data_IF_171482594328
#
_entry.id   IF_171482594328
#
_cell.length_a   1.000
_cell.length_b   1.000
_cell.length_c   1.000
_cell.angle_alpha   90.00
_cell.angle_beta   90.00
_cell.angle_gamma   90.00
#
_symmetry.space_group_name_H-M   'P 1'
#
loop_
_entity.id
_entity.type
_entity.pdbx_description
1 polymer ?
#
# COMPACT_ATOMS: atom_id res chain seq x y z
N UNK A 1 1.94 63.61 5.72
CA UNK A 1 0.87 63.18 5.07
C UNK A 1 0.06 61.93 5.37
N UNK A 2 -1.03 61.64 5.78
CA UNK A 2 -1.49 60.97 6.76
C UNK A 2 -1.70 59.39 5.96
N UNK A 3 -1.57 58.79 7.30
CA UNK A 3 -2.54 57.40 6.99
C UNK A 3 -3.72 57.58 7.85
N UNK A 4 -4.59 56.72 6.93
CA UNK A 4 -6.12 57.18 7.39
C UNK A 4 -6.41 55.33 8.35
N UNK A 5 -6.92 55.82 9.34
CA UNK A 5 -7.19 55.16 10.88
C UNK A 5 -8.96 54.46 10.46
N UNK A 6 -9.28 52.68 11.11
CA UNK A 6 -10.14 52.16 10.50
C UNK A 6 -10.77 52.61 11.92
N UNK A 7 -12.21 52.44 11.25
CA UNK A 7 -13.03 52.62 12.23
C UNK A 7 -13.62 51.70 13.43
N UNK A 8 -13.91 52.09 14.25
CA UNK A 8 -14.07 51.61 15.76
C UNK A 8 -15.41 51.17 15.61
N UNK A 9 -15.33 49.58 16.30
CA UNK A 9 -16.96 48.43 16.66
C UNK A 9 -17.58 49.37 17.84
N UNK A 10 -18.96 49.37 17.55
CA UNK A 10 -19.89 49.70 18.85
C UNK A 10 -20.81 48.45 19.09
N UNK A 11 -20.59 47.97 20.21
CA UNK A 11 -21.49 47.01 20.46
C UNK A 11 -22.81 47.25 20.73
N UNK A 12 -24.13 46.93 20.26
CA UNK A 12 -25.75 47.53 20.50
C UNK A 12 -25.90 46.12 21.20
N UNK A 13 -26.99 46.82 22.87
CA UNK A 13 -27.42 45.37 23.18
C UNK A 13 -28.85 45.11 22.81
N UNK A 14 -29.58 44.14 23.38
CA UNK A 14 -30.94 44.38 23.38
C UNK A 14 -31.47 43.23 23.02
N UNK A 15 -31.86 42.10 23.01
CA UNK A 15 -33.50 42.04 23.18
C UNK A 15 -34.16 40.14 23.18
N UNK A 16 -34.09 39.77 24.45
CA UNK A 16 -35.35 38.85 25.08
C UNK A 16 -36.10 38.49 24.09
N UNK A 17 -36.50 37.28 24.61
CA UNK A 17 -37.60 36.08 24.61
C UNK A 17 -38.45 35.75 22.98
N UNK A 18 -38.16 34.70 22.75
CA UNK A 18 -39.40 33.47 23.36
C UNK A 18 -39.16 31.94 23.26
N UNK A 19 -39.51 31.41 24.00
CA UNK A 19 -38.98 30.19 24.46
C UNK A 19 -39.86 29.04 23.62
N UNK A 20 -39.59 28.01 23.27
CA UNK A 20 -39.94 27.22 22.66
C UNK A 20 -40.20 25.43 23.69
N UNK A 21 -41.62 25.33 23.82
CA UNK A 21 -41.78 24.30 24.75
C UNK A 21 -42.13 23.01 23.91
N UNK A 22 -41.17 22.62 23.14
CA UNK A 22 -41.34 21.28 22.68
C UNK A 22 -40.31 19.87 22.67
N UNK A 23 -38.73 20.32 23.97
CA UNK A 23 -38.12 19.46 24.48
C UNK A 23 -38.52 18.26 24.96
N UNK A 24 -39.00 17.13 24.29
CA UNK A 24 -39.04 15.55 24.84
C UNK A 24 -38.44 15.50 25.51
N UNK A 25 -38.00 15.40 26.91
CA UNK A 25 -37.66 14.44 28.01
C UNK A 25 -37.20 13.07 27.78
N UNK A 26 -36.51 12.28 27.16
CA UNK A 26 -36.29 10.97 27.81
C UNK A 26 -35.73 10.20 29.28
N UNK A 27 -36.81 9.71 29.84
CA UNK A 27 -36.64 9.47 30.80
C UNK A 27 -35.86 8.48 31.04
N UNK A 28 -34.93 7.93 31.34
CA UNK A 28 -34.86 5.92 31.76
C UNK A 28 -35.34 6.06 32.73
N UNK A 29 -36.40 4.65 32.68
CA UNK A 29 -36.69 4.29 34.10
C UNK A 29 -35.23 3.39 34.67
N UNK A 30 -35.44 3.80 36.00
CA UNK A 30 -34.60 2.90 36.91
C UNK A 30 -35.59 2.15 37.42
N UNK A 31 -35.60 0.44 37.49
CA UNK A 31 -36.39 -0.41 37.35
C UNK A 31 -35.48 -1.50 38.42
N UNK A 32 -35.14 -1.61 39.20
CA UNK A 32 -34.56 -2.48 40.10
C UNK A 32 -35.12 -3.99 39.67
N UNK A 33 -34.50 -5.21 39.39
CA UNK A 33 -35.33 -6.26 39.79
C UNK A 33 -34.09 -7.02 40.05
N UNK A 34 -34.22 -7.66 41.97
CA UNK A 34 -33.38 -8.33 42.36
C UNK A 34 -33.92 -9.61 41.79
N UNK A 35 -32.76 -10.80 41.42
CA UNK A 35 -33.40 -12.13 41.02
C UNK A 35 -31.65 -13.63 41.46
N UNK A 36 -32.47 -14.45 41.57
CA UNK A 36 -31.42 -15.04 42.39
C UNK A 36 -30.55 -15.70 42.39
N UNK A 37 -29.23 -15.77 43.23
CA UNK A 37 -28.30 -16.40 43.04
C UNK A 37 -28.12 -17.80 42.56
N UNK A 38 -26.94 -18.26 41.10
CA UNK A 38 -27.33 -19.10 40.62
C UNK A 38 -25.88 -19.71 41.10
N UNK A 39 -25.52 -20.66 41.82
CA UNK A 39 -23.89 -21.02 42.46
C UNK A 39 -23.26 -21.31 41.19
N UNK A 40 -21.98 -20.04 41.00
CA UNK A 40 -20.58 -19.68 39.67
C UNK A 40 -19.87 -21.24 40.35
N UNK A 41 -19.81 -22.02 39.39
CA UNK A 41 -18.73 -23.25 39.37
C UNK A 41 -17.50 -22.36 38.97
N UNK A 42 -16.26 -22.18 40.30
CA UNK A 42 -15.14 -21.54 40.39
C UNK A 42 -14.17 -22.80 39.73
N UNK A 43 -14.53 -23.73 38.51
CA UNK A 43 -13.53 -24.12 38.43
C UNK A 43 -13.30 -24.42 36.87
N UNK A 44 -13.37 -23.29 35.81
CA UNK A 44 -13.26 -23.21 34.34
C UNK A 44 -11.87 -22.10 34.45
N UNK A 45 -10.74 -22.51 34.15
CA UNK A 45 -9.38 -21.26 33.87
C UNK A 45 -9.85 -20.38 32.78
N UNK A 46 -9.75 -18.95 33.34
CA UNK A 46 -10.54 -17.82 32.95
C UNK A 46 -9.35 -17.44 31.67
N UNK A 47 -9.79 -17.93 30.60
CA UNK A 47 -9.06 -17.76 29.34
C UNK A 47 -9.01 -16.58 29.22
N UNK A 48 -8.38 -15.55 29.64
CA UNK A 48 -8.45 -13.84 29.60
C UNK A 48 -8.40 -13.67 27.85
N UNK A 49 -9.23 -12.47 28.30
CA UNK A 49 -9.36 -11.46 26.48
C UNK A 49 -7.82 -11.08 26.63
N UNK A 50 -6.84 -11.25 27.97
CA UNK A 50 -5.51 -10.68 27.65
C UNK A 50 -4.52 -10.76 26.64
N UNK A 51 -4.89 -11.98 25.69
CA UNK A 51 -3.95 -12.19 24.78
C UNK A 51 -3.91 -11.45 23.54
N UNK A 52 -4.66 -10.70 23.13
CA UNK A 52 -5.05 -10.37 22.11
C UNK A 52 -4.43 -8.46 22.27
N UNK A 53 -3.42 -8.12 21.34
CA UNK A 53 -3.61 -6.86 21.74
C UNK A 53 -4.54 -5.71 21.76
N UNK A 54 -4.66 -5.06 23.41
CA UNK A 54 -5.86 -4.13 23.38
C UNK A 54 -6.50 -3.75 22.57
N UNK A 55 -7.55 -3.55 22.35
CA UNK A 55 -8.88 -2.68 21.48
C UNK A 55 -8.25 -1.37 21.97
N UNK A 56 -7.37 -0.30 21.78
CA UNK A 56 -6.96 1.07 21.58
C UNK A 56 -8.48 1.71 21.51
N UNK A 57 -9.17 2.22 22.44
CA UNK A 57 -10.18 2.70 22.45
C UNK A 57 -10.23 4.27 22.69
N UNK A 58 -8.87 5.08 22.40
CA UNK A 58 -8.63 5.96 22.60
C UNK A 58 -8.75 6.97 20.91
N UNK A 59 -10.16 6.18 20.12
CA UNK A 59 -10.52 6.79 19.28
C UNK A 59 -11.40 8.00 20.12
N UNK A 60 -10.65 8.70 20.13
CA UNK A 60 -11.49 10.77 20.12
C UNK A 60 -12.61 10.45 19.39
N UNK A 61 -13.66 10.66 19.76
CA UNK A 61 -15.29 10.69 18.96
C UNK A 61 -15.07 11.20 18.09
N UNK A 62 -14.14 11.57 16.69
CA UNK A 62 -14.51 11.75 15.33
C UNK A 62 -15.43 10.79 15.11
N UNK A 63 -16.96 10.87 14.86
CA UNK A 63 -17.62 9.88 14.58
C UNK A 63 -17.86 10.33 12.84
N UNK A 64 -16.89 9.51 12.84
CA UNK A 64 -17.43 9.36 11.28
C UNK A 64 -15.74 8.80 9.98
N UNK A 65 -14.96 8.11 10.33
CA UNK A 65 -13.79 7.95 10.02
C UNK A 65 -13.83 6.33 10.02
N UNK A 66 -14.54 5.30 9.68
CA UNK A 66 -14.81 3.81 9.24
C UNK A 66 -13.58 3.82 8.28
N UNK A 67 -12.43 2.57 8.58
CA UNK A 67 -11.42 2.44 7.16
C UNK A 67 -12.07 2.78 6.09
N UNK A 68 -11.60 3.32 5.48
CA UNK A 68 -12.17 3.40 3.91
C UNK A 68 -11.90 1.95 3.32
N UNK A 69 -13.51 1.33 2.79
CA UNK A 69 -13.64 1.18 2.80
C UNK A 69 -13.51 0.72 1.12
N UNK A 70 -12.99 -0.27 0.11
CA UNK A 70 -13.04 -0.39 -1.05
C UNK A 70 -14.10 -1.08 -1.19
N UNK A 71 -14.92 -0.53 -2.27
CA UNK A 71 -16.41 -1.72 -2.64
C UNK A 71 -16.04 -2.29 -3.75
N UNK A 72 -16.45 -3.86 -3.59
CA UNK A 72 -15.96 -4.70 -4.43
C UNK A 72 -16.09 -4.77 -5.84
N UNK A 73 -15.04 -4.52 -6.30
CA UNK A 73 -15.09 -3.75 -8.07
C UNK A 73 -14.56 -2.52 -8.47
N UNK A 74 -14.42 -2.05 -7.15
CA UNK A 74 -13.85 -0.42 -7.53
C UNK A 74 -12.19 -0.34 -8.49
N UNK A 75 -12.87 0.11 -9.58
CA UNK A 75 -11.76 0.48 -10.82
C UNK A 75 -11.32 1.78 -10.48
N UNK A 76 -10.18 1.93 -9.86
CA UNK A 76 -9.51 3.14 -10.14
C UNK A 76 -9.03 3.31 -11.46
N UNK A 77 -8.73 4.80 -11.75
CA UNK A 77 -9.03 5.28 -12.90
C UNK A 77 -9.22 5.01 -13.83
N UNK A 78 -10.61 5.16 -14.44
CA UNK A 78 -11.21 4.40 -15.69
C UNK A 78 -11.19 5.32 -17.24
N UNK A 79 -10.60 6.41 -17.10
CA UNK A 79 -10.24 6.73 -18.11
C UNK A 79 -9.47 6.13 -19.04
N UNK A 80 -10.17 5.79 -20.70
CA UNK A 80 -9.69 4.50 -21.39
C UNK A 80 -8.19 5.25 -22.11
N UNK A 81 -7.54 4.08 -21.71
CA UNK A 81 -5.98 4.62 -22.41
C UNK A 81 -6.33 4.77 -23.95
N UNK A 82 -5.08 5.70 -24.47
CA UNK A 82 -5.33 6.05 -25.92
C UNK A 82 -4.56 5.29 -26.59
N UNK A 83 -3.87 4.20 -26.36
CA UNK A 83 -3.11 2.85 -26.89
C UNK A 83 -3.83 1.87 -26.21
N UNK A 84 -3.23 0.46 -27.05
CA UNK A 84 -3.47 -0.40 -26.35
C UNK A 84 -2.14 -0.50 -25.45
N UNK A 85 -2.18 -1.54 -24.45
CA UNK A 85 -1.19 -1.95 -23.24
C UNK A 85 -1.55 -3.25 -23.28
N UNK A 86 0.32 -3.45 -22.95
CA UNK A 86 0.51 -4.98 -21.70
C UNK A 86 1.11 -4.49 -20.71
N UNK A 87 -0.04 -5.48 -19.49
CA UNK A 87 0.45 -5.27 -18.33
C UNK A 87 1.35 -6.62 -17.57
N UNK A 88 2.00 -6.52 -16.86
CA UNK A 88 2.74 -7.58 -16.19
C UNK A 88 1.86 -7.74 -15.15
N UNK A 89 1.25 -8.89 -14.88
CA UNK A 89 0.53 -9.29 -13.64
C UNK A 89 0.83 -9.58 -11.97
N UNK A 90 2.33 -9.52 -12.00
CA UNK A 90 3.07 -9.94 -10.98
C UNK A 90 3.41 -8.43 -10.12
N UNK A 91 3.64 -7.97 -11.07
CA UNK A 91 4.07 -6.47 -10.88
C UNK A 91 3.27 -5.13 -11.18
N UNK A 92 2.29 -5.49 -12.07
CA UNK A 92 1.44 -4.36 -12.41
C UNK A 92 2.18 -3.54 -13.41
N UNK A 93 3.08 -3.36 -13.68
CA UNK A 93 3.71 -2.66 -15.12
C UNK A 93 3.26 -2.44 -16.23
N UNK A 94 2.86 -1.10 -16.83
CA UNK A 94 2.07 -1.04 -18.03
C UNK A 94 3.60 -0.60 -18.79
N UNK A 95 3.23 -1.31 -20.07
CA UNK A 95 3.75 -1.15 -21.37
C UNK A 95 2.84 -0.65 -22.04
N UNK A 96 2.88 -0.05 -23.42
CA UNK A 96 2.91 0.73 -24.13
C UNK A 96 3.83 0.57 -24.95
N UNK A 97 3.30 0.19 -26.37
CA UNK A 97 4.46 0.27 -27.63
C UNK A 97 3.63 0.20 -28.98
N UNK A 98 3.80 1.68 -29.25
CA UNK A 98 3.59 2.47 -30.54
C UNK A 98 3.45 3.77 -30.93
N UNK A 99 3.45 4.02 -31.98
CA UNK A 99 4.35 5.08 -32.98
C UNK A 99 3.33 6.22 -32.59
N UNK A 100 2.01 6.50 -32.08
CA UNK A 100 0.78 7.22 -31.75
C UNK A 100 1.85 8.32 -30.75
N UNK A 101 2.28 7.86 -29.74
CA UNK A 101 3.11 8.46 -28.53
C UNK A 101 4.58 9.09 -29.57
N UNK A 102 4.84 8.82 -29.89
CA UNK A 102 5.90 9.79 -31.20
C UNK A 102 5.69 10.25 -31.89
N UNK A 103 4.71 10.01 -32.51
CA UNK A 103 4.20 11.38 -33.72
C UNK A 103 3.60 12.52 -32.93
N UNK A 104 2.85 12.56 -31.99
CA UNK A 104 2.56 13.75 -31.49
C UNK A 104 2.66 14.07 -29.69
N UNK A 105 3.28 14.74 -29.74
CA UNK A 105 4.21 14.97 -27.56
C UNK A 105 2.50 15.38 -26.83
N UNK A 106 1.34 16.06 -27.78
CA UNK A 106 0.33 16.30 -27.11
C UNK A 106 -0.78 15.31 -26.99
N UNK A 107 -0.82 13.44 -27.28
CA UNK A 107 -0.99 12.35 -27.23
C UNK A 107 -0.39 12.02 -26.40
N UNK A 108 0.95 12.19 -26.04
CA UNK A 108 1.91 11.83 -25.19
C UNK A 108 1.63 12.46 -23.91
N UNK A 109 1.68 13.19 -23.53
CA UNK A 109 1.47 14.17 -22.51
C UNK A 109 -0.03 13.71 -21.86
N UNK A 110 -1.28 13.47 -22.80
CA UNK A 110 -2.26 13.04 -22.39
C UNK A 110 -2.50 11.81 -21.76
N UNK A 111 -1.48 10.85 -22.34
CA UNK A 111 -1.46 9.72 -22.04
C UNK A 111 -0.55 9.79 -19.98
N UNK A 112 0.42 10.15 -20.48
CA UNK A 112 1.03 10.45 -19.10
C UNK A 112 -0.42 11.13 -18.23
N UNK A 113 -0.79 11.95 -17.97
CA UNK A 113 -1.74 12.39 -17.18
C UNK A 113 -2.38 11.18 -16.93
N UNK A 114 -3.23 10.75 -17.94
CA UNK A 114 -4.08 9.26 -17.70
C UNK A 114 -3.65 8.76 -16.75
N UNK A 115 -2.39 7.60 -17.13
CA UNK A 115 -1.73 7.31 -16.35
C UNK A 115 -1.30 7.33 -14.70
N UNK A 116 -0.86 8.91 -14.60
CA UNK A 116 -0.31 9.14 -13.69
C UNK A 116 -2.17 9.57 -12.76
N UNK A 117 -2.88 9.29 -13.18
CA UNK A 117 -4.06 9.63 -12.65
C UNK A 117 -4.90 8.15 -11.61
N UNK A 118 -3.91 7.36 -12.21
CA UNK A 118 -4.12 5.73 -11.69
C UNK A 118 -3.09 5.72 -9.94
N UNK A 119 -3.76 4.96 -9.61
CA UNK A 119 -2.94 5.17 -7.90
C UNK A 119 -1.60 4.16 -8.03
N UNK A 120 -0.61 4.15 -7.35
CA UNK A 120 -0.04 2.34 -7.21
C UNK A 120 -0.59 1.59 -6.36
N UNK A 121 -0.19 0.69 -6.40
CA UNK A 121 -0.91 -0.20 -5.00
C UNK A 121 0.42 -0.63 -4.20
N UNK A 122 0.30 0.28 -2.84
CA UNK A 122 1.05 -0.64 -2.09
C UNK A 122 0.60 -1.64 -1.25
N UNK A 123 1.34 -2.22 -0.87
CA UNK A 123 1.33 -3.78 0.12
C UNK A 123 2.16 -3.58 1.21
N UNK A 124 1.12 -4.30 2.23
CA UNK A 124 1.96 -4.54 3.31
C UNK A 124 2.44 -6.30 3.36
N UNK A 125 3.73 -6.54 3.31
CA UNK A 125 3.74 -7.94 3.01
C UNK A 125 4.68 -8.44 4.15
N UNK A 126 3.79 -9.60 5.40
CA UNK A 126 4.72 -10.15 6.15
C UNK A 126 5.08 -11.86 5.93
N UNK A 127 6.42 -12.26 6.01
CA UNK A 127 6.59 -13.60 5.33
C UNK A 127 7.18 -14.44 6.77
N UNK A 128 6.97 -14.78 7.10
CA UNK A 128 7.50 -16.08 8.37
C UNK A 128 7.69 -17.12 7.78
N UNK A 129 9.09 -17.88 8.36
CA UNK A 129 9.60 -18.95 7.31
C UNK A 129 10.67 -19.50 8.64
N UNK A 130 10.29 -20.75 8.64
CA UNK A 130 11.61 -21.05 9.57
C UNK A 130 12.32 -22.26 8.66
N UNK A 131 13.69 -23.04 9.35
CA UNK A 131 14.90 -24.01 8.46
C UNK A 131 13.90 -25.30 9.00
N UNK A 132 14.05 -25.83 8.03
CA UNK A 132 13.75 -27.69 8.32
C UNK A 132 14.88 -28.48 7.91
N UNK A 133 15.34 -29.25 8.62
CA UNK A 133 16.10 -30.23 7.86
C UNK A 133 15.38 -31.45 7.16
N UNK A 134 15.20 -31.40 5.75
CA UNK A 134 14.65 -32.25 5.02
C UNK A 134 15.88 -33.63 4.72
N UNK A 135 15.68 -35.06 5.04
CA UNK A 135 16.52 -35.55 4.37
C UNK A 135 16.18 -36.14 2.75
N UNK A 136 17.18 -35.74 1.81
CA UNK A 136 16.83 -35.80 0.27
C UNK A 136 17.55 -36.92 0.35
N UNK A 137 17.52 -38.00 -0.91
CA UNK A 137 18.67 -38.74 -1.26
C UNK A 137 19.80 -39.02 -0.02
N UNK A 138 19.46 -39.39 1.36
CA UNK A 138 20.30 -39.94 2.25
C UNK A 138 21.32 -38.43 2.62
N UNK A 139 20.52 -37.66 2.07
CA UNK A 139 21.81 -36.01 2.92
C UNK A 139 20.81 -35.14 3.38
N UNK A 140 20.70 -35.22 4.42
CA UNK A 140 20.02 -34.00 5.76
C UNK A 140 20.84 -32.06 4.67
N UNK A 141 19.56 -31.80 3.77
CA UNK A 141 19.73 -30.84 3.33
C UNK A 141 18.99 -29.20 4.39
N UNK A 142 19.62 -28.51 4.72
CA UNK A 142 18.32 -27.20 5.09
C UNK A 142 17.69 -26.86 3.74
N UNK A 143 16.37 -26.55 4.26
CA UNK A 143 15.21 -25.73 3.81
C UNK A 143 14.68 -25.14 3.81
N UNK A 144 14.48 -23.74 3.86
CA UNK A 144 13.30 -22.41 4.51
C UNK A 144 12.02 -23.15 3.87
N UNK A 145 11.16 -23.14 4.96
CA UNK A 145 10.03 -23.58 4.81
C UNK A 145 9.21 -22.44 5.62
N UNK A 146 7.87 -21.75 3.91
CA UNK A 146 7.05 -20.76 4.14
C UNK A 146 5.77 -21.11 5.91
N UNK A 147 5.91 -20.69 6.50
CA UNK A 147 4.81 -20.63 7.69
C UNK A 147 3.51 -20.23 7.19
N UNK A 148 3.82 -18.63 7.08
CA UNK A 148 2.93 -17.87 6.81
C UNK A 148 3.17 -16.90 5.85
N UNK A 149 2.57 -16.04 5.13
CA UNK A 149 2.53 -15.20 4.05
C UNK A 149 0.91 -13.81 3.85
N UNK A 150 1.14 -12.98 4.72
CA UNK A 150 0.03 -12.09 4.57
C UNK A 150 0.17 -11.15 4.44
N UNK A 151 -0.56 -10.64 3.28
CA UNK A 151 -0.46 -9.42 2.91
C UNK A 151 -1.41 -8.09 2.63
N UNK A 152 -1.54 -6.80 3.18
CA UNK A 152 -2.62 -6.06 2.86
C UNK A 152 -2.51 -5.52 2.14
N UNK A 153 -3.55 -4.71 1.33
CA UNK A 153 -3.47 -3.80 0.46
C UNK A 153 -4.00 -2.59 0.91
N UNK A 154 -2.52 -1.42 0.87
CA UNK A 154 -2.67 -0.21 1.35
C UNK A 154 -3.57 0.74 0.41
N UNK A 155 -3.70 0.48 -0.78
CA UNK A 155 -4.46 1.61 -1.70
C UNK A 155 -5.69 2.15 -1.45
N UNK A 156 -6.34 2.05 -0.71
CA UNK A 156 -7.57 2.47 -0.32
C UNK A 156 -7.46 4.11 0.78
N UNK A 157 -6.09 3.71 1.57
CA UNK A 157 -5.68 4.63 1.98
C UNK A 157 -4.78 5.95 1.49
N UNK A 158 -4.61 5.91 0.70
CA UNK A 158 -4.08 6.94 -0.51
C UNK A 158 -5.50 8.15 -0.86
N UNK A 159 -6.83 7.88 -0.64
CA UNK A 159 -7.65 8.40 -0.98
C UNK A 159 -8.07 9.18 0.81
N UNK A 160 -8.35 10.64 0.38
CA UNK A 160 -9.22 11.05 1.74
C UNK A 160 -10.97 10.57 1.54
N UNK A 161 -11.06 10.22 0.26
CA UNK A 161 -12.47 9.71 0.00
C UNK A 161 -12.78 8.79 -0.97
N UNK A 162 -12.54 7.89 -0.96
CA UNK A 162 -12.82 6.06 -2.20
C UNK A 162 -13.54 6.80 -3.10
N UNK A 163 -14.98 6.81 -2.70
CA UNK A 163 -16.20 7.19 -3.69
C UNK A 163 -15.97 8.55 -4.80
N UNK A 164 -15.42 9.57 -4.07
CA UNK A 164 -14.78 10.67 -4.70
C UNK A 164 -13.05 10.85 -5.44
N UNK A 165 -12.78 10.05 -4.87
CA UNK A 165 -11.24 9.56 -5.59
C UNK A 165 -10.49 10.62 -5.17
N UNK A 166 -10.63 11.26 -4.00
CA UNK A 166 -10.27 12.25 -3.78
C UNK A 166 -8.69 12.08 -3.34
N UNK A 167 -7.63 12.78 -3.96
CA UNK A 167 -6.17 12.22 -3.41
C UNK A 167 -5.09 13.61 -3.47
N UNK A 168 -4.21 13.27 -2.51
CA UNK A 168 -3.03 14.16 -2.55
C UNK A 168 -2.20 13.74 -3.56
N UNK A 169 -2.09 14.09 -4.81
CA UNK A 169 -1.43 13.51 -5.98
C UNK A 169 -0.83 14.82 -7.12
N UNK A 170 0.16 15.10 -7.08
CA UNK A 170 0.94 15.40 -7.22
C UNK A 170 2.03 15.09 -8.70
N UNK A 171 1.76 16.13 -9.98
CA UNK A 171 2.82 15.41 -11.30
C UNK A 171 4.05 16.33 -11.18
N UNK A 172 5.12 15.45 -10.69
CA UNK A 172 6.33 16.46 -10.96
C UNK A 172 7.18 15.86 -12.08
N UNK A 173 7.96 16.70 -12.43
CA UNK A 173 9.50 16.43 -13.42
C UNK A 173 10.57 16.78 -12.81
N UNK A 174 11.61 15.93 -13.16
CA UNK A 174 13.09 15.90 -12.49
C UNK A 174 13.45 17.22 -12.61
N UNK A 175 13.85 17.33 -11.07
CA UNK A 175 15.16 18.56 -10.64
C UNK A 175 16.30 18.48 -11.58
N UNK A 176 17.01 19.28 -11.60
CA UNK A 176 18.35 19.41 -12.20
C UNK A 176 19.72 18.59 -11.80
N UNK A 177 18.91 18.81 -10.24
CA UNK A 177 19.61 18.05 -9.21
C UNK A 177 20.17 16.61 -9.21
N UNK A 178 18.94 16.39 -9.60
CA UNK A 178 18.59 14.32 -9.59
C UNK A 178 19.17 13.68 -10.32
N UNK A 179 19.73 12.64 -10.16
CA UNK A 179 20.13 11.52 -11.22
C UNK A 179 19.23 11.10 -11.77
N UNK A 180 18.93 11.44 -12.96
CA UNK A 180 17.99 10.39 -13.53
C UNK A 180 18.12 9.94 -15.52
N UNK A 181 17.68 9.43 -16.29
CA UNK A 181 18.15 9.25 -17.83
C UNK A 181 17.22 10.38 -18.13
N UNK A 182 17.75 11.58 -18.92
CA UNK A 182 16.81 12.36 -19.62
C UNK A 182 16.91 12.16 -21.12
N UNK A 183 17.09 11.15 -21.67
CA UNK A 183 17.50 11.13 -23.34
C UNK A 183 18.60 10.70 -23.17
N UNK A 184 19.00 9.96 -22.23
CA UNK A 184 20.46 9.05 -22.24
C UNK A 184 20.26 7.70 -21.43
N UNK A 185 21.44 6.95 -22.18
CA UNK A 185 21.51 5.75 -21.27
C UNK A 185 21.89 5.72 -19.92
N UNK A 186 22.73 6.11 -19.73
CA UNK A 186 22.63 6.78 -18.06
C UNK A 186 22.39 7.71 -17.85
N UNK A 187 21.97 7.06 -16.12
CA UNK A 187 21.52 8.19 -15.24
C UNK A 187 22.43 9.20 -14.91
N UNK A 188 22.03 10.25 -15.27
CA UNK A 188 23.11 11.56 -15.01
C UNK A 188 22.26 13.15 -14.55
N UNK A 189 23.06 13.79 -13.66
CA UNK A 189 22.18 15.26 -13.20
C UNK A 189 22.76 15.98 -14.34
N UNK A 190 21.77 17.04 -14.09
CA UNK A 190 21.55 18.16 -15.49
C UNK A 190 22.82 19.05 -16.00
N UNK A 191 23.16 19.07 -17.35
CA UNK A 191 24.58 19.58 -17.32
C UNK A 191 24.37 20.91 -17.16
N UNK A 192 26.05 20.93 -16.43
CA UNK A 192 26.05 22.54 -15.65
C UNK A 192 25.94 22.34 -14.56
N UNK A 193 25.55 21.14 -13.09
CA UNK A 193 25.17 21.36 -11.96
C UNK A 193 26.59 21.18 -11.40
N UNK A 194 27.42 20.40 -11.64
CA UNK A 194 28.93 20.80 -11.14
C UNK A 194 29.40 22.06 -11.24
N UNK A 195 29.28 23.69 -11.72
CA UNK A 195 29.71 24.32 -11.87
C UNK A 195 28.73 25.40 -10.38
N UNK A 196 28.87 25.62 -9.53
CA UNK A 196 28.70 26.38 -8.76
C UNK A 196 28.44 28.13 -8.90
N UNK A 197 28.20 28.12 -10.40
CA UNK A 197 27.56 28.96 -11.11
C UNK A 197 25.99 29.01 -10.69
N UNK A 198 25.60 29.67 -10.04
CA UNK A 198 24.13 29.76 -9.56
C UNK A 198 23.53 29.82 -10.98
N UNK A 199 23.47 28.47 -11.80
CA UNK A 199 22.53 28.21 -12.32
C UNK A 199 21.04 28.64 -11.94
N UNK A 200 20.86 29.77 -11.46
CA UNK A 200 19.77 29.90 -10.51
C UNK A 200 18.62 30.07 -11.29
N UNK A 201 17.75 29.83 -11.93
CA UNK A 201 16.80 29.81 -11.93
C UNK A 201 16.26 29.42 -13.75
N UNK A 202 16.79 28.73 -14.50
CA UNK A 202 16.17 27.93 -15.57
C UNK A 202 15.21 26.93 -14.95
N UNK A 203 13.96 27.25 -15.31
CA UNK A 203 12.78 26.89 -14.50
C UNK A 203 12.84 25.39 -14.98
N UNK A 204 12.93 24.00 -14.56
CA UNK A 204 12.78 23.01 -14.65
C UNK A 204 12.06 22.45 -15.89
N UNK A 205 12.26 21.82 -16.60
CA UNK A 205 11.76 21.80 -17.41
C UNK A 205 10.11 21.02 -17.64
N UNK A 206 9.10 21.80 -18.03
CA UNK A 206 7.75 21.37 -18.14
C UNK A 206 7.31 19.80 -18.89
N UNK A 207 6.48 19.18 -18.04
CA UNK A 207 5.93 17.69 -18.82
C UNK A 207 5.71 17.65 -20.89
N UNK A 208 5.38 18.71 -20.84
CA UNK A 208 5.38 19.22 -22.25
C UNK A 208 6.25 19.67 -23.10
N UNK A 209 7.18 20.32 -22.55
CA UNK A 209 8.36 20.03 -22.93
C UNK A 209 9.45 18.71 -22.99
N UNK A 210 9.34 17.97 -22.08
CA UNK A 210 9.68 16.50 -22.04
C UNK A 210 8.99 15.70 -23.15
N UNK A 211 7.99 15.69 -22.90
CA UNK A 211 7.13 14.93 -24.52
C UNK A 211 7.54 15.46 -25.92
N UNK A 212 7.90 16.81 -25.94
CA UNK A 212 8.45 17.22 -26.98
C UNK A 212 9.93 16.93 -27.10
N UNK A 213 10.48 17.12 -26.71
CA UNK A 213 11.98 16.46 -26.48
C UNK A 213 12.10 14.94 -26.59
N UNK A 214 11.02 13.74 -25.61
CA UNK A 214 10.77 12.64 -26.14
C UNK A 214 10.47 12.06 -28.09
N UNK A 215 9.54 13.16 -28.41
CA UNK A 215 9.17 13.07 -30.27
C UNK A 215 10.06 13.78 -30.92
N UNK A 216 10.93 14.78 -30.61
CA UNK A 216 12.44 15.04 -31.35
C UNK A 216 13.25 14.26 -31.11
N UNK A 217 13.28 13.04 -30.50
CA UNK A 217 14.48 12.45 -30.18
C UNK A 217 14.74 11.27 -31.22
N UNK A 218 15.69 11.43 -32.44
CA UNK A 218 15.75 10.09 -33.81
C UNK A 218 16.77 9.14 -33.15
N UNK A 219 16.09 8.50 -32.09
CA UNK A 219 16.77 7.64 -31.08
C UNK A 219 16.09 6.03 -32.00
N UNK A 220 16.89 5.34 -32.24
CA UNK A 220 16.28 3.80 -32.62
C UNK A 220 15.32 3.38 -31.60
N UNK A 221 16.01 3.13 -30.56
CA UNK A 221 15.13 2.31 -29.22
C UNK A 221 15.20 3.98 -28.48
N UNK A 222 14.05 4.08 -28.12
CA UNK A 222 13.81 5.06 -26.63
C UNK A 222 12.75 4.72 -26.15
N UNK A 223 12.93 5.05 -24.74
CA UNK A 223 11.50 4.64 -24.17
C UNK A 223 11.17 5.72 -23.14
N UNK A 224 9.95 6.34 -22.69
CA UNK A 224 9.60 7.37 -21.87
C UNK A 224 8.77 6.64 -20.48
N UNK A 225 9.46 6.83 -19.57
CA UNK A 225 9.12 6.10 -17.97
C UNK A 225 8.37 7.26 -17.05
N UNK A 226 7.53 6.91 -16.69
CA UNK A 226 6.57 7.39 -15.66
C UNK A 226 6.67 6.90 -14.42
N UNK A 227 6.90 7.04 -13.61
CA UNK A 227 7.21 6.46 -11.94
C UNK A 227 5.62 6.97 -10.63
N UNK A 228 5.14 6.18 -10.72
CA UNK A 228 3.94 6.04 -9.59
C UNK A 228 4.75 6.30 -8.31
N UNK A 229 4.72 6.91 -7.12
CA UNK A 229 5.41 6.72 -5.73
C UNK A 229 4.65 7.28 -4.91
N UNK A 230 4.49 6.54 -3.67
CA UNK A 230 3.95 6.95 -2.33
C UNK A 230 4.93 7.54 -1.46
N UNK A 231 4.71 8.53 -1.22
CA UNK A 231 5.32 9.80 -0.36
C UNK A 231 5.12 10.07 0.91
N UNK A 232 5.53 10.03 1.85
CA UNK A 232 5.53 10.36 3.04
C UNK A 232 4.94 9.24 3.89
N UNK A 233 5.30 7.88 3.49
CA UNK A 233 4.40 7.41 4.36
C UNK A 233 5.99 6.36 5.42
N UNK A 234 5.92 6.34 6.49
CA UNK A 234 6.68 5.56 7.63
C UNK A 234 6.53 4.27 7.10
N UNK A 235 7.78 3.75 6.68
CA UNK A 235 7.78 2.36 6.67
C UNK A 235 8.30 1.86 8.05
N UNK A 236 9.20 2.35 8.51
CA UNK A 236 10.31 1.62 9.51
C UNK A 236 9.19 1.75 11.26
N UNK A 237 8.24 2.64 10.95
CA UNK A 237 7.42 2.68 11.76
C UNK A 237 6.39 2.06 12.20
N UNK A 238 6.30 1.26 11.02
CA UNK A 238 4.77 0.21 10.75
C UNK A 238 5.77 -1.12 10.77
N UNK A 239 7.19 -1.23 9.98
CA UNK A 239 7.88 -2.63 10.50
C UNK A 239 7.97 -3.02 11.70
N UNK A 240 8.35 -1.97 12.56
CA UNK A 240 8.69 -2.27 13.90
C UNK A 240 7.43 -2.64 14.64
N UNK A 241 6.24 -2.25 14.81
CA UNK A 241 5.18 -2.80 15.08
C UNK A 241 4.49 -3.95 14.58
N UNK A 242 4.84 -3.84 13.11
CA UNK A 242 4.16 -5.33 12.92
C UNK A 242 5.19 -6.64 13.42
N UNK A 243 6.70 -6.26 13.64
CA UNK A 243 7.37 -7.25 14.25
C UNK A 243 7.07 -7.81 15.55
N UNK A 244 6.89 -6.67 16.15
CA UNK A 244 6.10 -7.00 17.51
C UNK A 244 5.01 -7.62 17.69
N UNK A 245 3.72 -7.48 16.98
CA UNK A 245 2.54 -7.73 16.67
C UNK A 245 2.65 -9.47 16.16
N UNK A 246 3.80 -9.57 15.10
CA UNK A 246 3.93 -11.36 15.00
C UNK A 246 4.94 -12.14 16.31
N UNK A 247 5.64 -11.25 16.72
CA UNK A 247 6.56 -11.74 17.98
C UNK A 247 5.75 -11.74 19.04
N UNK A 248 4.32 -11.16 19.01
CA UNK A 248 3.33 -11.43 20.60
C UNK A 248 2.91 -12.76 20.31
N UNK A 249 2.52 -13.23 18.91
CA UNK A 249 1.75 -14.48 19.07
C UNK A 249 3.21 -15.91 19.04
N UNK A 250 4.33 -15.26 20.02
CA UNK A 250 5.29 -16.74 20.26
C UNK A 250 6.10 -16.91 19.09
N UNK A 251 5.84 -16.39 17.79
CA UNK A 251 6.32 -16.69 16.65
C UNK A 251 8.04 -16.91 16.60
N UNK A 252 8.54 -18.26 16.41
CA UNK A 252 10.46 -18.15 16.97
C UNK A 252 11.10 -18.14 15.48
N UNK A 253 10.34 -17.81 14.48
CA UNK A 253 11.04 -18.02 13.15
C UNK A 253 11.42 -16.61 12.43
N UNK A 254 11.93 -17.12 11.35
CA UNK A 254 12.25 -15.48 10.91
C UNK A 254 11.22 -14.64 10.22
N UNK A 255 11.16 -13.21 10.69
CA UNK A 255 9.97 -12.56 10.14
C UNK A 255 10.50 -11.64 8.80
N UNK A 256 10.18 -11.47 7.37
CA UNK A 256 10.70 -10.31 7.08
C UNK A 256 8.98 -9.87 6.38
N UNK A 257 9.56 -8.21 6.75
CA UNK A 257 8.06 -7.41 6.62
C UNK A 257 8.58 -6.57 5.30
N UNK A 258 8.28 -6.82 4.56
CA UNK A 258 8.25 -5.61 3.09
C UNK A 258 7.08 -4.62 2.61
N UNK A 259 7.31 -3.83 2.16
CA UNK A 259 6.27 -3.20 1.29
C UNK A 259 6.66 -2.54 -0.20
N UNK A 260 5.91 -4.10 -0.62
CA UNK A 260 5.88 -3.75 -2.29
C UNK A 260 4.96 -2.98 -3.12
N UNK A 261 5.45 -2.33 -3.60
CA UNK A 261 4.64 -1.40 -4.61
C UNK A 261 4.32 -2.04 -5.95
N UNK A 262 3.22 -2.25 -6.18
CA UNK A 262 2.42 -2.75 -7.78
C UNK A 262 1.61 -1.26 -7.92
N UNK A 263 1.77 -1.44 -9.73
CA UNK A 263 1.79 -0.62 -10.46
C UNK A 263 2.59 0.90 -10.38
N UNK A 264 3.87 0.50 -10.16
CA UNK A 264 4.69 1.72 -9.73
C UNK A 264 5.19 2.38 -11.14
N UNK A 265 5.56 1.51 -12.28
CA UNK A 265 5.82 1.66 -13.66
C UNK A 265 5.12 1.44 -14.53
N UNK A 266 5.07 2.70 -16.03
CA UNK A 266 4.77 2.69 -16.73
C UNK A 266 5.62 3.23 -17.77
N UNK A 267 5.86 2.18 -18.85
CA UNK A 267 6.66 2.59 -19.62
C UNK A 267 6.32 2.55 -21.07
N UNK A 268 6.54 3.64 -22.06
CA UNK A 268 6.11 3.48 -23.22
C UNK A 268 7.50 3.69 -24.17
N UNK A 269 7.26 2.94 -25.23
CA UNK A 269 8.39 2.60 -26.15
C UNK A 269 7.79 3.15 -27.19
N UNK A 270 8.68 3.33 -27.87
CA UNK A 270 8.81 3.26 -29.27
C UNK A 270 8.22 2.42 -30.17
N UNK A 271 7.69 2.48 -31.58
CA UNK A 271 7.06 1.40 -32.20
C UNK A 271 8.33 0.85 -33.21
N UNK A 272 9.52 0.56 -32.55
CA UNK A 272 10.47 -0.28 -33.63
C UNK A 272 10.39 -1.60 -33.09
N UNK A 273 10.88 -2.25 -34.44
CA UNK A 273 11.00 -3.55 -34.38
C UNK A 273 11.76 -4.06 -33.14
N UNK A 274 12.81 -4.06 -32.84
CA UNK A 274 13.44 -4.20 -31.55
C UNK A 274 12.30 -4.27 -30.27
N UNK A 275 11.39 -3.33 -29.88
CA UNK A 275 10.58 -2.92 -28.93
C UNK A 275 9.48 -4.21 -29.53
N UNK A 276 8.88 -4.40 -30.47
CA UNK A 276 7.86 -5.09 -30.73
C UNK A 276 8.51 -7.05 -30.24
N UNK A 277 9.96 -7.00 -30.69
CA UNK A 277 10.70 -8.26 -30.59
C UNK A 277 10.41 -9.14 -28.84
N UNK A 278 11.22 -7.49 -28.39
CA UNK A 278 11.27 -7.41 -26.93
C UNK A 278 9.47 -7.78 -25.83
N UNK A 279 8.67 -7.46 -26.18
CA UNK A 279 7.47 -7.41 -25.86
C UNK A 279 6.42 -8.49 -26.53
N UNK A 280 7.23 -9.38 -26.99
CA UNK A 280 6.55 -10.45 -27.81
C UNK A 280 7.10 -11.63 -26.98
N UNK A 281 5.95 -12.46 -26.07
CA UNK A 281 6.42 -13.42 -25.42
C UNK A 281 6.93 -14.93 -26.10
N UNK A 282 6.88 -15.24 -27.60
CA UNK A 282 7.11 -16.27 -28.19
C UNK A 282 8.72 -16.37 -28.52
N UNK A 283 9.05 -14.93 -29.27
CA UNK A 283 10.21 -14.25 -29.47
C UNK A 283 11.36 -14.48 -28.20
N UNK A 284 10.20 -14.04 -26.96
CA UNK A 284 11.38 -13.80 -25.96
C UNK A 284 11.69 -15.35 -25.25
N UNK A 285 11.15 -16.42 -25.33
CA UNK A 285 11.47 -17.52 -25.16
C UNK A 285 12.33 -18.53 -25.87
N UNK A 286 12.13 -17.90 -27.25
CA UNK A 286 13.40 -18.17 -28.31
C UNK A 286 14.99 -17.95 -27.81
N UNK A 287 14.95 -16.16 -27.58
CA UNK A 287 16.15 -16.19 -27.18
C UNK A 287 16.65 -16.43 -25.68
N UNK A 288 15.62 -17.11 -24.68
CA UNK A 288 16.06 -17.80 -23.53
C UNK A 288 16.89 -19.03 -23.08
N UNK A 289 16.13 -19.84 -24.95
CA UNK A 289 16.47 -21.20 -25.18
C UNK A 289 17.73 -20.99 -25.84
N UNK A 290 17.92 -20.09 -26.74
CA UNK A 290 19.24 -20.16 -27.68
C UNK A 290 20.46 -19.51 -27.49
N UNK A 291 19.92 -19.06 -25.40
CA UNK A 291 21.01 -18.02 -25.05
C UNK A 291 21.67 -16.83 -25.91
N UNK A 292 20.78 -16.02 -26.86
CA UNK A 292 21.00 -14.91 -27.25
C UNK A 292 20.71 -13.61 -26.21
N UNK A 293 20.02 -13.69 -25.16
CA UNK A 293 19.43 -12.51 -24.14
C UNK A 293 20.85 -12.36 -23.61
N UNK A 294 22.22 -13.00 -23.58
CA UNK A 294 23.67 -12.99 -23.12
C UNK A 294 23.90 -11.93 -23.86
N UNK A 295 23.71 -11.56 -25.14
CA UNK A 295 24.29 -10.83 -26.53
C UNK A 295 23.18 -9.15 -26.21
N UNK A 296 22.15 -9.64 -26.79
CA UNK A 296 20.73 -8.91 -26.77
C UNK A 296 20.49 -7.88 -25.75
N UNK A 297 20.35 -8.74 -24.26
CA UNK A 297 20.79 -7.70 -22.98
C UNK A 297 21.61 -6.59 -22.68
N UNK A 298 22.71 -6.51 -23.50
CA UNK A 298 24.08 -5.60 -22.93
C UNK A 298 23.60 -4.47 -24.16
N UNK A 299 23.31 -5.20 -25.39
CA UNK A 299 22.85 -4.42 -26.69
C UNK A 299 22.20 -3.39 -26.02
N UNK A 300 20.75 -3.90 -25.77
CA UNK A 300 19.57 -3.10 -25.50
C UNK A 300 19.90 -2.01 -24.34
N UNK A 301 20.89 -2.31 -23.46
CA UNK A 301 21.17 -1.71 -22.45
C UNK A 301 21.65 -0.60 -22.78
N UNK A 302 22.94 -0.40 -23.81
CA UNK A 302 23.41 0.50 -24.18
C UNK A 302 22.88 1.55 -25.32
N UNK A 303 21.99 0.42 -26.02
CA UNK A 303 21.77 1.34 -27.08
C UNK A 303 20.09 2.50 -26.64
N UNK A 304 19.20 1.72 -25.77
CA UNK A 304 17.79 2.46 -25.64
C UNK A 304 17.95 3.22 -24.93
N UNK A 305 17.90 4.92 -25.36
CA UNK A 305 17.58 5.59 -24.55
C UNK A 305 15.98 6.06 -23.92
N UNK A 306 16.44 6.34 -22.61
CA UNK A 306 15.27 6.39 -21.47
C UNK A 306 15.16 7.56 -20.94
N UNK A 307 14.24 7.97 -20.91
CA UNK A 307 13.50 9.26 -20.46
C UNK A 307 12.60 9.12 -19.20
N UNK A 308 13.04 9.19 -17.73
CA UNK A 308 12.95 9.02 -16.42
C UNK A 308 12.90 10.93 -15.69
N UNK A 309 12.07 10.70 -16.66
CA UNK A 309 11.82 12.57 -16.09
C UNK A 309 10.69 12.92 -15.50
N UNK A 310 9.38 11.96 -15.08
CA UNK A 310 8.26 12.27 -14.69
C UNK A 310 8.09 11.30 -13.43
N UNK A 311 7.53 11.80 -12.45
CA UNK A 311 7.22 10.69 -11.33
C UNK A 311 5.71 11.74 -10.95
N UNK A 312 4.75 11.05 -10.29
CA UNK A 312 2.98 10.82 -9.91
C UNK A 312 3.73 10.79 -8.58
N UNK A 313 3.54 11.86 -7.77
CA UNK A 313 3.55 11.69 -6.51
C UNK A 313 2.39 11.44 -6.07
N UNK A 314 2.08 10.56 -5.03
CA UNK A 314 0.88 10.42 -4.21
C UNK A 314 1.30 10.26 -2.32
N UNK A 315 0.97 11.17 -2.36
CA UNK A 315 1.15 12.03 -0.59
C UNK A 315 0.15 11.06 0.03
N UNK A 316 0.90 10.27 0.91
CA UNK A 316 -0.13 9.69 2.26
C UNK A 316 0.55 10.66 3.38
N UNK A 317 1.06 11.42 3.48
CA UNK A 317 1.39 12.30 4.85
C UNK A 317 2.21 13.46 4.41
N UNK A 318 1.95 14.52 4.76
CA UNK A 318 2.74 15.69 4.25
C UNK A 318 2.97 16.78 5.83
N UNK A 319 4.32 17.42 6.12
CA UNK A 319 4.48 18.27 6.75
C UNK A 319 3.85 19.79 6.97
N UNK A 320 2.83 19.69 7.94
CA UNK A 320 2.50 21.02 8.47
C UNK A 320 2.97 22.27 8.76
N UNK A 321 3.02 23.54 8.74
CA UNK A 321 3.71 24.25 9.44
C UNK A 321 3.83 24.30 10.81
N UNK A 322 2.86 23.38 11.38
CA UNK A 322 3.34 23.62 13.06
C UNK A 322 4.14 22.37 13.62
N UNK A 323 4.51 21.75 12.17
CA UNK A 323 5.57 20.64 12.50
C UNK A 323 4.71 18.99 12.62
N UNK A 324 3.56 19.51 12.75
CA UNK A 324 2.48 18.11 12.81
C UNK A 324 2.60 17.24 11.16
N UNK A 325 2.15 15.89 11.20
CA UNK A 325 2.19 15.12 9.85
C UNK A 325 0.57 15.42 9.73
N UNK A 326 -0.01 16.31 8.84
CA UNK A 326 -1.48 15.77 8.11
C UNK A 326 -1.39 14.56 6.95
N UNK A 327 -2.27 13.53 7.14
CA UNK A 327 -2.30 12.62 6.86
C UNK A 327 -3.84 12.71 5.48
N UNK A 328 -3.70 12.09 3.96
CA UNK A 328 -4.71 11.99 3.50
C UNK A 328 -5.93 11.27 3.90
N UNK A 329 -5.83 10.28 4.62
CA UNK A 329 -6.98 9.28 5.22
C UNK A 329 -6.37 8.78 6.57
N UNK A 330 -5.82 8.34 6.69
CA UNK A 330 -5.42 7.80 8.50
C UNK A 330 -3.98 7.39 8.91
N UNK A 331 -3.78 7.62 9.60
CA UNK A 331 -1.94 7.47 10.41
C UNK A 331 -1.46 5.97 10.46
N UNK A 332 -0.28 5.64 10.36
CA UNK A 332 0.31 4.35 9.87
C UNK A 332 -0.10 3.39 11.53
N UNK A 333 0.03 4.71 13.00
CA UNK A 333 -0.87 4.09 13.67
C UNK A 333 -2.21 3.45 13.62
N UNK A 334 -3.15 4.19 13.25
CA UNK A 334 -4.15 4.09 12.96
C UNK A 334 -4.09 2.30 12.06
N UNK A 335 -3.81 2.71 10.90
CA UNK A 335 -3.79 1.31 10.06
C UNK A 335 -3.55 0.13 10.83
N UNK A 336 -2.26 0.02 11.57
CA UNK A 336 -1.80 -0.74 12.61
C UNK A 336 -2.76 -1.34 12.99
N UNK A 337 -3.93 -0.88 13.76
CA UNK A 337 -4.60 -0.64 14.79
C UNK A 337 -5.70 -1.42 14.22
N UNK A 338 -6.19 -0.93 13.05
CA UNK A 338 -7.39 -1.68 12.13
C UNK A 338 -6.60 -3.18 11.73
N UNK A 339 -5.47 -3.19 11.50
CA UNK A 339 -5.75 -4.84 10.97
C UNK A 339 -5.06 -4.92 11.69
N UNK A 340 -4.54 -5.39 13.44
CA UNK A 340 -3.80 -5.76 14.05
C UNK A 340 -4.26 -7.08 14.50
N UNK A 341 -5.68 -7.39 14.76
CA UNK A 341 -6.45 -8.18 14.88
C UNK A 341 -6.34 -9.39 13.50
N UNK A 342 -7.05 -8.69 12.26
CA UNK A 342 -6.80 -9.61 11.19
C UNK A 342 -5.59 -10.50 10.97
N UNK A 343 -4.64 -9.92 11.18
CA UNK A 343 -3.12 -10.18 10.41
C UNK A 343 -2.68 -10.90 11.77
N UNK A 344 -2.79 -10.75 12.95
CA UNK A 344 -2.70 -11.53 14.13
C UNK A 344 -3.35 -12.76 13.68
N UNK A 345 -4.83 -12.90 13.43
CA UNK A 345 -5.65 -14.01 13.37
C UNK A 345 -4.95 -14.98 12.23
N UNK A 346 -4.58 -14.22 11.10
CA UNK A 346 -4.33 -14.72 9.50
C UNK A 346 -2.77 -15.52 10.08
N UNK A 347 -1.57 -14.79 10.72
CA UNK A 347 -0.48 -15.80 11.10
C UNK A 347 -0.73 -16.91 12.18
N UNK A 348 -1.72 -17.31 13.05
CA UNK A 348 -1.56 -17.91 13.87
C UNK A 348 -2.86 -19.00 12.66
N UNK A 349 -3.77 -18.88 11.82
CA UNK A 349 -3.79 -19.34 11.10
C UNK A 349 -3.07 -19.68 10.29
N UNK A 350 -1.74 -19.91 10.31
CA UNK A 350 -0.40 -19.90 8.99
C UNK A 350 -1.37 -19.44 7.65
N UNK A 351 -2.14 -19.06 7.22
CA UNK A 351 -2.66 -18.16 5.90
C UNK A 351 -1.25 -17.55 5.21
N UNK A 352 -2.03 -17.97 3.79
CA UNK A 352 -1.09 -17.48 2.49
C UNK A 352 -2.14 -16.59 1.83
N UNK A 353 -2.43 -15.57 2.04
CA UNK A 353 -3.05 -15.02 1.36
C UNK A 353 -3.11 -13.14 1.76
N UNK A 354 -3.46 -12.37 1.06
CA UNK A 354 -4.01 -11.07 0.37
C UNK A 354 -5.26 -10.66 1.42
N UNK A 355 -5.04 -10.12 2.65
CA UNK A 355 -6.46 -9.94 3.27
C UNK A 355 -7.34 -9.12 3.05
N UNK A 356 -8.81 -9.10 2.96
CA UNK A 356 -9.72 -8.17 2.62
C UNK A 356 -10.22 -7.77 3.45
N UNK A 357 -11.38 -6.66 3.04
CA UNK A 357 -12.39 -6.53 3.99
C UNK A 357 -13.47 -7.42 5.10
N UNK A 358 -13.45 -8.70 4.25
CA UNK A 358 -14.08 -10.05 4.60
C UNK A 358 -13.56 -10.41 6.19
N UNK A 359 -12.07 -10.44 5.71
CA UNK A 359 -11.06 -10.55 6.79
C UNK A 359 -11.34 -9.78 7.53
N UNK A 360 -11.41 -8.52 7.70
CA UNK A 360 -11.20 -7.41 8.21
C UNK A 360 -12.57 -7.52 9.57
N UNK A 361 -13.92 -7.40 9.01
CA UNK A 361 -15.35 -7.69 9.61
C UNK A 361 -15.10 -8.92 10.52
N UNK A 362 -14.82 -10.18 9.75
CA UNK A 362 -14.43 -11.49 10.18
C UNK A 362 -13.84 -10.91 11.67
N UNK A 363 -12.30 -10.39 11.73
CA UNK A 363 -11.41 -10.36 12.77
C UNK A 363 -12.28 -9.41 14.68
N UNK A 364 -13.63 -8.46 13.49
CA UNK A 364 -14.16 -7.68 14.76
C UNK A 364 -15.52 -8.47 15.47
N UNK A 365 -16.17 -9.27 14.48
CA UNK A 365 -17.68 -9.99 14.81
C UNK A 365 -17.29 -11.12 15.75
N UNK A 366 -16.44 -11.66 15.17
CA UNK A 366 -15.99 -13.13 16.24
C UNK A 366 -14.99 -13.08 17.17
N UNK A 367 -15.80 -13.78 18.54
CA UNK A 367 -14.46 -13.54 19.81
C UNK A 367 -13.20 -14.05 19.61
N UNK A 368 -12.72 -14.26 20.60
CA UNK A 368 -11.21 -15.11 20.57
C UNK A 368 -10.96 -16.65 19.91
N UNK A 369 -12.14 -17.03 19.00
CA UNK A 369 -11.93 -18.72 18.64
C UNK A 369 -11.51 -18.52 17.39
N UNK A 370 -10.45 -18.09 17.02
CA UNK A 370 -9.71 -18.33 15.84
C UNK A 370 -9.72 -19.72 14.63
N UNK A 371 -9.68 -20.99 16.28
CA UNK A 371 -9.54 -22.08 16.01
C UNK A 371 -10.73 -22.68 15.15
N UNK A 372 -12.15 -22.10 15.78
CA UNK A 372 -13.27 -23.17 15.36
C UNK A 372 -13.58 -22.33 14.18
N UNK A 373 -13.90 -21.32 13.34
CA UNK A 373 -13.90 -21.08 12.10
C UNK A 373 -13.38 -21.68 11.14
N UNK A 374 -11.92 -22.44 11.25
CA UNK A 374 -11.45 -23.01 10.07
C UNK A 374 -12.00 -24.49 10.44
N UNK A 375 -12.54 -24.46 11.68
CA UNK A 375 -13.31 -26.11 11.62
C UNK A 375 -14.55 -25.97 11.05
N UNK A 376 -15.21 -25.10 11.52
CA UNK A 376 -16.39 -24.76 11.16
C UNK A 376 -16.93 -24.83 9.69
N UNK A 377 -15.86 -24.56 8.74
CA UNK A 377 -15.50 -24.53 7.05
C UNK A 377 -15.09 -25.84 6.92
N UNK A 378 -14.63 -26.81 7.60
CA UNK A 378 -14.63 -27.75 7.63
C UNK A 378 -15.34 -29.73 7.92
N UNK A 379 -16.36 -28.79 8.64
CA UNK A 379 -17.44 -29.75 9.49
C UNK A 379 -16.66 -30.46 10.06
N UNK A 380 -15.65 -30.06 10.60
CA UNK A 380 -14.98 -31.18 11.82
C UNK A 380 -15.47 -31.80 13.36
N UNK A 381 -15.35 -33.03 13.33
CA UNK A 381 -16.03 -33.59 14.81
C UNK A 381 -15.57 -32.84 15.76
N UNK A 382 -16.28 -32.97 16.65
CA UNK A 382 -15.85 -32.28 18.18
C UNK A 382 -14.79 -32.59 19.18
N UNK A 383 -14.32 -33.79 18.51
CA UNK A 383 -13.10 -33.62 19.35
C UNK A 383 -11.51 -33.99 18.74
N UNK A 384 -12.01 -32.80 17.22
CA UNK A 384 -10.97 -32.92 16.41
C UNK A 384 -10.81 -31.50 17.25
N UNK A 385 -11.64 -30.83 17.14
CA UNK A 385 -12.14 -29.51 17.53
C UNK A 385 -11.15 -29.24 18.64
N UNK A 386 -11.51 -30.31 20.01
CA UNK A 386 -10.27 -29.47 20.95
C UNK A 386 -9.15 -29.98 21.15
N UNK A 387 -8.64 -31.39 20.11
CA UNK A 387 -7.46 -31.46 19.94
C UNK A 387 -6.62 -30.09 19.26
N UNK A 388 -7.11 -29.59 18.34
CA UNK A 388 -6.59 -28.79 17.64
C UNK A 388 -6.47 -27.49 18.53
N UNK A 389 -7.41 -26.86 18.93
CA UNK A 389 -7.41 -25.76 20.02
C UNK A 389 -6.38 -25.96 21.24
N UNK A 390 -6.46 -27.39 21.41
CA UNK A 390 -5.05 -27.78 22.67
C UNK A 390 -3.77 -27.47 22.11
N UNK A 391 -3.46 -28.19 20.61
CA UNK A 391 -2.32 -27.83 19.89
C UNK A 391 -1.99 -26.26 19.84
N UNK A 392 -3.06 -25.62 19.72
CA UNK A 392 -2.71 -24.53 19.32
C UNK A 392 -2.46 -23.59 20.40
N UNK A 393 -2.90 -23.66 21.67
CA UNK A 393 -2.55 -23.08 22.80
C UNK A 393 -1.39 -23.68 23.85
N UNK A 394 -1.17 -25.02 23.67
CA UNK A 394 0.45 -25.57 23.57
C UNK A 394 1.56 -24.97 22.71
N UNK A 395 1.18 -24.58 21.52
CA UNK A 395 1.79 -23.90 20.33
C UNK A 395 2.13 -22.56 20.88
N UNK A 396 1.15 -21.53 21.34
CA UNK A 396 1.10 -20.09 21.91
C UNK A 396 2.17 -20.57 23.14
N UNK A 397 1.92 -21.22 23.88
CA UNK A 397 3.04 -21.28 25.51
C UNK A 397 4.41 -21.68 25.14
N UNK A 398 4.82 -22.89 24.10
CA UNK A 398 6.46 -23.05 23.77
C UNK A 398 6.64 -22.19 22.67
N UNK A 399 5.99 -21.43 22.22
CA UNK A 399 6.35 -20.94 20.71
C UNK A 399 6.32 -21.68 19.36
N UNK A 400 5.90 -21.02 18.34
CA UNK A 400 5.88 -22.24 17.13
C UNK A 400 7.18 -21.54 16.07
N UNK A 401 6.90 -22.34 14.79
CA UNK A 401 7.87 -22.22 13.67
C UNK A 401 9.44 -21.72 14.22
N UNK A 402 9.61 -22.65 15.31
CA UNK A 402 11.50 -22.67 15.66
C UNK A 402 12.24 -23.63 14.25
N UNK A 403 13.43 -22.56 14.43
CA UNK A 403 14.48 -23.85 13.32
C UNK A 403 14.51 -24.90 14.23
N UNK A 404 13.94 -26.26 13.35
CA UNK A 404 14.82 -27.89 14.02
C UNK A 404 13.48 -28.36 14.65
N UNK A 405 11.91 -28.24 14.06
CA UNK A 405 10.80 -28.62 15.30
C UNK A 405 10.43 -29.37 13.71
#
# INVERSE_FOLDING_TARGET
MGKPTPPAYTPGAGSSADADPDALSLHTPTGGVSDPAFPLDLDAPDLGTDDLPPLYSDIDNDAGSGAPLLPPGTHFGQSADLAPKQVDQNTGVEVFVTSVFEADPKLLEKQINISAAKPPRPFVRIHGTHRQMVEENGKKTEKAVTDFEVSVELTPYLFSDVATQLSWRETRTVENSEKTCRGTVFRKRAPGYKQDIEVGTDPKPTLAEWCHRYCASHATVKCFVLRRRVVGFDEEKLRSQLDALVRSTNYRGSVCITFPVKDEYVFIYNDCWINRWRHTNWIRWIFYLTFLWIFSWPFLYFFTKTFEVVTADWDFSRPQENGRLAYVSMSEDHIYNTWARAISRAVLGKRQTCLDHNDLVASHTDGPDVVADVMDAVNAPSFVRRGVTAIAHVNRQLGWGSDWS
#
